data_IF_375515670656
#
_entry.id   IF_375515670656
#
_cell.length_a   1.000
_cell.length_b   1.000
_cell.length_c   1.000
_cell.angle_alpha   90.00
_cell.angle_beta   90.00
_cell.angle_gamma   90.00
#
_symmetry.space_group_name_H-M   'P 1'
#
loop_
_entity.id
_entity.type
_entity.pdbx_description
1 polymer ?
#
# COMPACT_ATOMS: atom_id res chain seq x y z
N UNK A 1 -7.60 -3.14 9.32
CA UNK A 1 -7.42 -1.64 9.07
C UNK A 1 -8.71 -1.99 8.24
N UNK A 2 -9.73 -1.25 7.58
CA UNK A 2 -10.99 -1.00 7.10
C UNK A 2 -10.49 -1.40 5.59
N UNK A 3 -9.50 -0.37 5.07
CA UNK A 3 -8.96 -0.63 3.56
C UNK A 3 -8.22 -1.23 3.23
N UNK A 4 -7.73 -2.20 4.09
CA UNK A 4 -6.84 -3.37 3.93
C UNK A 4 -7.59 -4.87 3.91
N UNK A 5 -7.85 -5.21 2.29
CA UNK A 5 -7.85 -6.68 2.39
C UNK A 5 -7.53 -8.07 3.06
N UNK A 6 -7.86 -8.59 3.29
CA UNK A 6 -7.42 -9.60 3.86
C UNK A 6 -6.33 -10.53 3.05
N UNK A 7 -6.58 -10.37 1.68
CA UNK A 7 -5.14 -10.58 0.64
C UNK A 7 -5.13 -9.37 -0.30
N UNK A 8 -4.37 -8.95 0.39
CA UNK A 8 -4.13 -6.91 -0.10
C UNK A 8 -3.37 -7.38 -1.47
N UNK A 9 -1.79 -7.91 -0.63
CA UNK A 9 -0.90 -7.83 -2.22
C UNK A 9 -0.10 -8.96 -1.39
N UNK A 10 1.00 -9.05 -2.31
CA UNK A 10 2.13 -10.07 -1.67
C UNK A 10 3.52 -9.45 -1.94
N UNK A 11 4.59 -9.22 -1.81
CA UNK A 11 5.43 -8.57 -1.16
C UNK A 11 6.80 -10.30 -1.49
N UNK A 12 7.40 -10.26 -2.36
CA UNK A 12 8.21 -11.02 -2.82
C UNK A 12 9.48 -10.40 -3.10
N UNK A 13 10.83 -11.30 -2.93
CA UNK A 13 12.71 -11.13 -2.84
C UNK A 13 12.73 -12.67 -3.95
N UNK A 14 13.66 -11.55 -4.87
CA UNK A 14 14.00 -12.53 -6.00
C UNK A 14 15.73 -12.49 -5.28
N UNK A 15 16.02 -13.77 -4.90
CA UNK A 15 17.57 -13.72 -4.28
C UNK A 15 19.04 -14.16 -5.76
N UNK A 16 18.23 -14.18 -6.70
CA UNK A 16 19.24 -14.28 -8.51
C UNK A 16 18.95 -12.43 -8.67
N UNK A 17 18.35 -11.78 -8.49
CA UNK A 17 18.55 -10.58 -8.95
C UNK A 17 18.83 -9.15 -7.60
N UNK A 18 18.53 -9.95 -6.79
CA UNK A 18 18.23 -8.82 -5.68
C UNK A 18 17.17 -8.20 -5.38
N UNK A 19 15.99 -7.93 -5.83
CA UNK A 19 15.15 -7.48 -6.31
C UNK A 19 13.80 -7.55 -5.50
N UNK A 20 13.47 -6.87 -4.54
CA UNK A 20 11.98 -6.75 -4.23
C UNK A 20 11.02 -6.10 -4.93
N UNK A 21 9.81 -7.11 -4.86
CA UNK A 21 8.62 -7.27 -5.79
C UNK A 21 7.64 -7.13 -5.29
N UNK A 22 6.51 -5.77 -5.15
CA UNK A 22 5.24 -5.64 -4.63
C UNK A 22 3.85 -6.35 -5.98
N UNK A 23 2.93 -6.79 -5.69
CA UNK A 23 2.09 -7.01 -6.28
C UNK A 23 0.55 -6.53 -5.65
N UNK A 24 -0.13 -5.65 -5.79
CA UNK A 24 -1.22 -6.28 -5.56
C UNK A 24 -2.12 -6.95 -6.16
N UNK A 25 -3.20 -7.87 -5.53
CA UNK A 25 -3.95 -8.86 -5.38
C UNK A 25 -5.19 -8.23 -6.12
N UNK A 26 -5.85 -7.15 -6.23
CA UNK A 26 -6.81 -6.91 -6.88
C UNK A 26 -7.99 -6.48 -5.58
N UNK A 27 -7.02 -5.67 -4.84
CA UNK A 27 -7.10 -4.92 -4.04
C UNK A 27 -8.43 -4.10 -3.94
N UNK A 28 -9.41 -3.89 -2.71
CA UNK A 28 -10.67 -3.01 -3.22
C UNK A 28 -9.57 -1.52 -3.15
N UNK A 29 -9.25 -1.38 -2.25
CA UNK A 29 -8.51 0.03 -2.04
C UNK A 29 -7.10 0.39 -2.93
N UNK A 30 -6.72 -1.16 -3.35
CA UNK A 30 -5.24 -0.46 -4.06
C UNK A 30 -4.01 -0.61 -3.16
N UNK A 31 -3.15 -1.06 -3.90
CA UNK A 31 -1.84 -0.35 -3.49
C UNK A 31 -1.26 0.10 -3.81
N UNK A 32 -0.67 1.22 -3.49
CA UNK A 32 0.33 2.49 -3.84
C UNK A 32 2.18 2.55 -3.58
N UNK A 33 2.94 2.70 -4.71
CA UNK A 33 4.07 3.43 -4.36
C UNK A 33 4.59 4.40 -5.01
N UNK A 34 5.26 5.04 -3.88
CA UNK A 34 5.25 6.69 -3.14
C UNK A 34 4.20 7.66 -4.00
N UNK A 35 3.19 6.80 -3.41
CA UNK A 35 1.36 7.65 -3.63
C UNK A 35 0.80 7.70 -5.21
N UNK A 36 1.53 6.82 -5.82
CA UNK A 36 0.78 6.49 -6.90
C UNK A 36 0.88 5.21 -6.75
N UNK A 37 -0.85 4.74 -7.05
CA UNK A 37 -1.28 3.63 -7.66
C UNK A 37 -1.10 2.66 -8.16
N UNK A 38 -0.82 1.61 -7.72
CA UNK A 38 0.19 0.57 -8.66
C UNK A 38 -1.17 -0.15 -9.77
N UNK A 39 -0.99 -0.95 -11.07
CA UNK A 39 -1.85 -1.73 -11.30
C UNK A 39 -2.25 -3.40 -10.64
N UNK A 40 -3.29 -3.75 -10.27
CA UNK A 40 -3.58 -5.11 -9.88
C UNK A 40 -2.75 -5.89 -10.88
N UNK A 41 -2.87 -7.39 -10.11
CA UNK A 41 -2.41 -8.01 -10.61
C UNK A 41 -0.52 -7.93 -11.28
N UNK A 42 -0.22 -7.14 -11.55
CA UNK A 42 1.29 -6.56 -12.17
C UNK A 42 2.27 -6.36 -10.81
N UNK A 43 3.59 -7.36 -11.33
CA UNK A 43 4.50 -7.17 -10.48
C UNK A 43 4.95 -5.54 -10.32
N UNK A 44 5.48 -5.18 -9.69
CA UNK A 44 6.43 -3.54 -9.26
C UNK A 44 7.63 -3.96 -8.77
N UNK A 45 8.95 -3.99 -9.24
CA UNK A 45 10.04 -4.05 -8.88
C UNK A 45 10.56 -2.51 -7.91
N UNK A 46 10.41 -2.32 -6.41
CA UNK A 46 10.97 -1.66 -5.63
C UNK A 46 12.19 -1.40 -5.67
N UNK A 47 13.11 -0.12 -5.14
CA UNK A 47 13.34 0.21 -5.11
C UNK A 47 14.15 1.08 -3.48
N UNK A 48 15.07 1.06 -2.77
CA UNK A 48 15.58 1.22 -1.58
C UNK A 48 14.82 3.14 -1.75
N UNK A 49 14.46 3.32 -0.27
CA UNK A 49 13.95 4.25 -0.25
C UNK A 49 12.06 4.48 -0.74
N UNK A 50 11.64 3.30 -1.52
CA UNK A 50 10.07 3.67 -2.16
C UNK A 50 9.00 3.55 -1.21
N UNK A 51 8.17 3.97 -0.65
CA UNK A 51 6.97 3.92 0.10
C UNK A 51 6.23 2.83 -0.52
N UNK A 52 5.44 2.05 0.15
CA UNK A 52 4.51 0.85 0.10
C UNK A 52 3.51 1.03 0.86
N UNK A 53 2.48 1.66 0.37
CA UNK A 53 1.26 1.72 0.86
C UNK A 53 -0.11 0.82 0.95
N UNK A 54 -0.41 0.29 1.61
CA UNK A 54 -1.77 -0.67 1.49
C UNK A 54 -3.00 -0.02 1.79
N UNK A 55 -4.50 0.41 0.81
CA UNK A 55 -5.13 1.15 0.86
C UNK A 55 -5.24 2.08 1.63
N UNK A 56 -6.11 3.16 2.57
CA UNK A 56 -5.75 4.47 3.13
C UNK A 56 -6.18 4.09 4.36
N UNK A 57 -5.52 4.66 5.51
CA UNK A 57 -5.66 5.26 6.80
C UNK A 57 -6.35 6.02 6.58
N UNK A 58 -7.77 5.98 6.57
CA UNK A 58 -8.30 7.54 7.41
C UNK A 58 -7.88 7.79 9.07
N UNK A 59 -6.64 8.36 9.66
CA UNK A 59 -6.75 8.78 10.87
C UNK A 59 -7.65 9.37 10.91
N UNK A 60 -8.94 9.28 11.73
CA UNK A 60 -9.71 9.60 12.21
C UNK A 60 -9.23 10.60 13.19
N UNK A 61 -8.44 11.74 12.19
CA UNK A 61 -8.40 13.03 13.37
C UNK A 61 -9.21 14.22 12.90
N UNK A 62 -10.58 13.79 12.46
CA UNK A 62 -12.03 14.53 12.52
C UNK A 62 -12.72 14.40 13.12
N UNK A 63 -12.51 13.36 14.20
CA UNK A 63 -13.85 13.29 15.50
C UNK A 63 -13.44 13.87 16.88
N UNK A 64 -12.30 14.69 16.98
CA UNK A 64 -12.18 15.19 17.95
C UNK A 64 -11.85 16.77 17.88
N UNK A 65 -11.93 17.68 16.52
CA UNK A 65 -11.90 19.12 16.67
C UNK A 65 -13.26 20.00 16.36
N UNK A 66 -13.90 19.46 18.13
CA UNK A 66 -15.16 19.98 18.50
C UNK A 66 -14.84 20.32 20.27
N UNK A 67 -12.91 20.76 20.15
CA UNK A 67 -13.21 21.95 20.94
C UNK A 67 -12.00 22.57 20.96
N UNK A 68 -12.34 23.69 20.33
CA UNK A 68 -11.94 25.17 21.48
C UNK A 68 -12.88 26.09 20.44
N UNK A 69 -13.27 27.27 21.54
CA UNK A 69 -13.92 28.45 21.33
C UNK A 69 -13.83 29.02 20.19
#
# INVERSE_FOLDING_TARGET
SRSVDKQHAVINYNPATDEHLVKDLGSLNGTFVNDLRIPDQTYITLKLSDIVRFGYDILPWIAGIGYLA
#
